data_IF_363677542576
#
_entry.id   IF_363677542576
#
_cell.length_a   1.000
_cell.length_b   1.000
_cell.length_c   1.000
_cell.angle_alpha   90.00
_cell.angle_beta   90.00
_cell.angle_gamma   90.00
#
_symmetry.space_group_name_H-M   'P 1'
#
loop_
_entity.id
_entity.type
_entity.pdbx_description
1 polymer ?
#
# COMPACT_ATOMS: atom_id res chain seq x y z
N UNK A 1 17.76 -10.35 -11.19
CA UNK A 1 16.34 -9.10 -11.36
C UNK A 1 16.23 -8.83 -12.00
N UNK A 2 14.51 -9.11 -12.14
CA UNK A 2 13.67 -8.31 -13.36
C UNK A 2 14.37 -6.89 -13.76
N UNK A 3 14.28 -6.84 -15.31
CA UNK A 3 15.29 -5.34 -16.12
C UNK A 3 14.46 -4.65 -15.34
N UNK A 4 12.82 -4.88 -15.45
CA UNK A 4 11.97 -3.49 -14.57
C UNK A 4 12.40 -2.87 -13.66
N UNK A 5 13.01 -3.79 -12.57
CA UNK A 5 13.28 -3.27 -11.29
C UNK A 5 14.30 -2.51 -11.24
N UNK A 6 15.47 -2.27 -12.16
CA UNK A 6 16.58 -1.59 -12.51
C UNK A 6 16.53 -0.49 -12.59
N UNK A 7 14.63 -0.21 -13.11
CA UNK A 7 14.44 1.55 -13.66
C UNK A 7 14.28 2.06 -12.67
N UNK A 8 14.13 1.51 -11.17
CA UNK A 8 13.71 2.23 -9.85
C UNK A 8 14.33 2.36 -8.89
N UNK A 9 14.04 3.26 -8.47
CA UNK A 9 15.52 3.02 -7.40
C UNK A 9 14.97 2.99 -5.63
N UNK A 10 15.02 2.07 -4.95
CA UNK A 10 14.43 1.72 -3.78
C UNK A 10 15.49 2.30 -2.70
N UNK A 11 14.98 2.20 -1.58
CA UNK A 11 15.74 2.13 -0.03
C UNK A 11 16.14 0.66 -0.18
N UNK A 12 16.83 0.72 0.92
CA UNK A 12 17.90 -0.30 1.11
C UNK A 12 17.17 -2.00 1.59
N UNK A 13 16.73 -0.90 2.42
CA UNK A 13 15.74 -2.45 3.40
C UNK A 13 14.26 -3.04 1.68
N UNK A 14 13.93 -2.16 1.59
CA UNK A 14 13.20 -2.81 0.02
C UNK A 14 13.87 -3.66 -0.71
N UNK A 15 14.79 -2.96 -1.28
CA UNK A 15 16.39 -3.41 -1.67
C UNK A 15 16.17 -5.10 -1.84
N UNK A 16 16.43 -5.20 -0.05
CA UNK A 16 16.85 -6.30 0.59
C UNK A 16 15.69 -7.13 0.37
N UNK A 17 14.63 -7.14 0.73
CA UNK A 17 13.81 -8.15 0.35
C UNK A 17 13.16 -7.94 -0.88
N UNK A 18 13.51 -7.37 -2.31
CA UNK A 18 13.28 -7.71 -3.39
C UNK A 18 13.97 -8.69 -3.87
N UNK A 19 15.76 -8.69 -3.22
CA UNK A 19 16.54 -9.48 -3.54
C UNK A 19 16.34 -10.69 -2.77
N UNK A 20 15.76 -11.09 -1.70
CA UNK A 20 15.45 -12.18 -0.96
C UNK A 20 13.76 -13.02 -0.89
N UNK A 21 12.87 -11.86 -1.44
CA UNK A 21 11.50 -12.72 -1.41
C UNK A 21 11.25 -13.84 -2.56
N UNK A 22 10.25 -14.44 -2.50
CA UNK A 22 10.12 -15.91 -3.40
C UNK A 22 9.65 -15.34 -5.03
N UNK A 23 9.57 -14.08 -5.32
CA UNK A 23 9.05 -13.40 -6.51
C UNK A 23 9.12 -12.22 -6.47
N UNK A 24 8.84 -11.25 -7.86
CA UNK A 24 8.20 -10.02 -7.73
C UNK A 24 7.62 -9.82 -9.01
N UNK A 25 6.41 -9.52 -9.32
CA UNK A 25 5.60 -9.00 -10.32
C UNK A 25 5.70 -7.34 -10.52
N UNK A 26 6.08 -7.05 -11.79
CA UNK A 26 5.52 -5.55 -11.63
C UNK A 26 4.65 -5.17 -12.71
N UNK A 27 3.52 -5.10 -12.68
CA UNK A 27 2.73 -4.73 -13.83
C UNK A 27 2.31 -4.00 -14.55
N UNK A 28 2.80 -3.99 -15.73
CA UNK A 28 3.18 -2.79 -17.21
C UNK A 28 1.27 -1.91 -17.57
N UNK A 29 0.95 -2.59 -16.99
CA UNK A 29 -0.85 -2.28 -17.24
C UNK A 29 -2.34 -3.15 -15.76
N UNK A 30 -3.01 -1.61 -16.44
CA UNK A 30 -4.13 -2.10 -15.39
C UNK A 30 -5.14 -3.38 -15.80
N UNK A 31 -4.99 -4.08 -17.16
CA UNK A 31 -5.41 -5.08 -17.48
C UNK A 31 -4.41 -6.16 -16.87
N UNK A 32 -3.13 -6.26 -17.37
CA UNK A 32 -2.52 -7.09 -16.42
C UNK A 32 -2.83 -7.66 -15.05
N UNK A 33 -3.07 -6.18 -14.40
CA UNK A 33 -3.46 -6.12 -12.65
C UNK A 33 -4.83 -6.85 -12.59
N UNK A 34 -6.00 -6.73 -13.95
CA UNK A 34 -7.13 -7.60 -13.58
C UNK A 34 -7.16 -8.64 -14.07
N UNK A 35 -6.67 -9.41 -14.79
CA UNK A 35 -6.47 -10.75 -15.12
C UNK A 35 -5.42 -11.55 -13.85
N UNK A 36 -4.74 -10.59 -13.39
CA UNK A 36 -3.86 -11.37 -11.68
C UNK A 36 -5.15 -11.45 -11.03
N UNK A 37 -6.59 -10.59 -11.06
CA UNK A 37 -7.26 -10.66 -9.70
C UNK A 37 -8.22 -12.02 -10.48
N UNK A 38 -8.89 -11.27 -11.40
CA UNK A 38 -9.95 -12.66 -12.37
C UNK A 38 -9.22 -13.88 -12.49
N UNK A 39 -8.58 -13.71 -12.81
CA UNK A 39 -7.62 -14.33 -14.05
C UNK A 39 -7.58 -14.38 -15.75
N UNK A 40 -7.12 -15.36 -16.09
CA UNK A 40 -7.23 -14.68 -17.82
C UNK A 40 -8.34 -15.20 -18.63
N UNK A 41 -9.25 -16.07 -18.14
CA UNK A 41 -10.70 -16.10 -18.37
C UNK A 41 -11.80 -15.48 -17.99
N UNK A 42 -11.26 -14.77 -16.85
CA UNK A 42 -12.00 -13.62 -16.70
C UNK A 42 -13.53 -14.09 -15.71
N UNK A 43 -13.10 -15.26 -14.29
CA UNK A 43 -13.96 -15.09 -13.92
C UNK A 43 -14.83 -14.30 -13.53
N UNK A 44 -16.25 -15.03 -12.92
CA UNK A 44 -17.03 -13.15 -12.58
C UNK A 44 -17.03 -13.34 -11.40
N UNK A 45 -16.43 -13.89 -10.39
CA UNK A 45 -16.32 -13.81 -8.78
C UNK A 45 -14.71 -13.97 -8.76
N UNK A 46 -14.45 -13.05 -7.67
CA UNK A 46 -12.66 -13.68 -7.28
C UNK A 46 -13.10 -13.74 -5.88
N UNK A 47 -12.41 -14.64 -5.00
CA UNK A 47 -12.64 -14.70 -3.61
C UNK A 47 -11.37 -13.84 -3.26
N UNK A 48 -11.27 -13.03 -2.38
CA UNK A 48 -10.53 -12.56 -1.64
C UNK A 48 -10.12 -13.48 -0.49
N UNK A 49 -9.12 -14.20 -0.61
CA UNK A 49 -8.28 -15.38 0.49
C UNK A 49 -6.58 -15.07 1.22
N UNK A 50 -6.58 -15.29 2.26
CA UNK A 50 -5.18 -15.14 2.27
C UNK A 50 -4.87 -16.12 3.17
N UNK A 51 -3.41 -16.76 3.25
CA UNK A 51 -3.44 -17.56 4.79
C UNK A 51 -2.74 -16.81 5.42
N UNK A 52 -3.15 -16.87 6.48
CA UNK A 52 -2.98 -15.90 8.04
C UNK A 52 -2.23 -16.72 8.66
N UNK A 53 -0.98 -16.42 9.36
CA UNK A 53 -0.32 -17.01 9.87
C UNK A 53 -0.79 -18.05 10.99
N UNK A 54 -0.88 -18.79 11.18
CA UNK A 54 -1.39 -19.40 12.59
C UNK A 54 -2.98 -19.72 12.52
N UNK A 55 -3.60 -19.08 11.76
CA UNK A 55 -5.01 -19.32 12.06
C UNK A 55 -5.28 -20.02 10.15
N UNK A 56 -4.61 -20.35 9.25
CA UNK A 56 -4.95 -21.02 7.77
C UNK A 56 -5.41 -19.96 6.94
N UNK A 57 -6.25 -20.28 5.80
CA UNK A 57 -7.14 -19.31 4.58
C UNK A 57 -8.13 -18.70 5.42
N UNK A 58 -8.55 -17.77 4.77
CA UNK A 58 -9.41 -16.57 5.62
C UNK A 58 -9.57 -15.82 4.78
N UNK A 59 -11.18 -16.18 4.01
CA UNK A 59 -11.59 -15.54 2.99
C UNK A 59 -12.58 -14.17 3.91
N UNK A 60 -11.93 -13.11 3.35
CA UNK A 60 -12.14 -11.41 3.81
C UNK A 60 -13.25 -10.82 2.82
N UNK A 61 -13.30 -11.65 1.31
CA UNK A 61 -14.42 -10.82 0.54
C UNK A 61 -14.75 -11.61 -0.54
N UNK A 62 -15.80 -11.27 -1.41
CA UNK A 62 -16.23 -11.75 -2.68
C UNK A 62 -16.20 -10.32 -3.25
N UNK A 63 -15.59 -10.66 -4.67
CA UNK A 63 -14.91 -9.54 -5.88
C UNK A 63 -16.49 -10.01 -6.91
N UNK A 64 -17.24 -9.53 -7.24
CA UNK A 64 -17.75 -9.80 -8.28
C UNK A 64 -17.63 -9.02 -9.64
N UNK A 65 -17.40 -9.42 -10.58
CA UNK A 65 -17.06 -8.53 -12.28
C UNK A 65 -18.43 -7.94 -12.33
N UNK A 66 -18.06 -6.53 -12.83
CA UNK A 66 -19.52 -6.20 -13.32
C UNK A 66 -19.09 -5.57 -14.62
N UNK A 67 -20.13 -5.03 -15.18
CA UNK A 67 -19.89 -4.52 -16.62
C UNK A 67 -18.69 -3.17 -16.83
N UNK A 68 -19.03 -2.48 -15.62
CA UNK A 68 -18.11 -1.12 -15.11
C UNK A 68 -17.58 -0.86 -14.43
N UNK A 69 -16.57 -2.42 -13.93
CA UNK A 69 -15.64 -2.25 -12.83
C UNK A 69 -16.06 -3.67 -11.92
N UNK A 70 -15.89 -3.34 -10.45
CA UNK A 70 -16.09 -4.70 -9.86
C UNK A 70 -16.87 -4.31 -8.16
N UNK A 71 -17.53 -5.23 -7.86
CA UNK A 71 -18.38 -4.84 -6.15
C UNK A 71 -17.85 -5.72 -5.62
N UNK A 72 -17.07 -5.51 -4.07
CA UNK A 72 -17.01 -6.16 -3.41
C UNK A 72 -18.29 -6.70 -2.09
N UNK A 73 -18.03 -7.54 -1.87
CA UNK A 73 -18.74 -8.11 -0.82
C UNK A 73 -17.65 -8.35 0.44
N UNK A 74 -17.87 -7.32 1.50
CA UNK A 74 -17.20 -8.03 2.61
C UNK A 74 -17.94 -9.20 3.69
N UNK A 75 -17.02 -10.29 3.97
CA UNK A 75 -17.40 -11.25 5.04
C UNK A 75 -17.82 -10.37 6.26
N UNK A 76 -18.37 -11.39 7.12
CA UNK A 76 -18.79 -10.48 8.56
C UNK A 76 -17.06 -10.35 9.29
N UNK A 77 -16.52 -11.19 9.56
CA UNK A 77 -15.08 -11.20 9.80
C UNK A 77 -13.76 -10.39 8.79
N UNK A 78 -14.55 -9.80 8.50
CA UNK A 78 -13.27 -9.05 7.08
C UNK A 78 -12.84 -7.46 8.67
N UNK A 79 -11.71 -7.27 8.18
CA UNK A 79 -10.84 -6.50 9.03
C UNK A 79 -11.06 -4.69 8.93
N UNK A 80 -12.27 -5.02 9.30
CA UNK A 80 -13.22 -2.99 8.97
C UNK A 80 -12.32 -2.67 10.26
N UNK A 81 -11.80 -1.21 10.14
CA UNK A 81 -11.54 -0.52 10.86
C UNK A 81 -12.47 -0.05 11.91
N UNK A 82 -11.63 -0.05 13.00
CA UNK A 82 -12.76 -0.32 14.20
C UNK A 82 -12.05 0.89 15.36
N UNK A 83 -10.61 1.09 15.07
CA UNK A 83 -10.16 2.36 15.76
C UNK A 83 -10.00 3.69 15.19
N UNK A 84 -10.70 4.47 15.22
CA UNK A 84 -10.84 5.59 14.50
C UNK A 84 -9.62 6.78 14.60
N UNK A 85 -8.90 6.52 15.44
CA UNK A 85 -7.61 7.21 15.94
C UNK A 85 -6.73 6.11 16.20
N UNK A 86 -6.19 4.96 15.19
CA UNK A 86 -5.18 4.49 14.88
C UNK A 86 -3.81 4.76 14.26
N UNK A 87 -3.94 6.35 13.56
CA UNK A 87 -2.84 6.34 13.32
C UNK A 87 -1.55 6.95 13.87
N UNK A 88 -0.48 6.68 13.34
CA UNK A 88 1.05 7.07 14.55
C UNK A 88 1.75 7.33 13.42
N UNK A 89 3.27 8.39 13.79
CA UNK A 89 4.34 8.69 13.72
C UNK A 89 5.22 8.08 14.00
N UNK A 90 6.26 7.41 13.01
CA UNK A 90 7.22 6.72 13.29
C UNK A 90 8.46 7.18 13.89
N UNK A 91 8.52 8.28 13.28
CA UNK A 91 10.30 8.94 13.56
C UNK A 91 9.87 10.03 14.55
N UNK A 92 10.95 10.53 14.86
CA UNK A 92 11.17 11.67 15.89
C UNK A 92 11.56 13.53 15.21
N UNK A 93 10.57 13.33 13.99
CA UNK A 93 10.91 15.06 13.36
C UNK A 93 9.18 15.47 13.88
N UNK A 94 9.11 16.85 14.23
CA UNK A 94 7.87 17.60 14.52
C UNK A 94 6.86 17.22 13.86
N UNK A 95 5.64 16.98 14.92
CA UNK A 95 4.41 16.63 14.64
C UNK A 95 3.63 16.98 15.86
N UNK A 96 2.36 17.55 15.28
CA UNK A 96 0.82 17.20 16.25
C UNK A 96 0.38 15.73 16.37
N UNK A 97 0.89 15.18 15.79
CA UNK A 97 0.35 13.61 16.12
C UNK A 97 0.58 12.42 17.18
N UNK A 98 0.28 11.52 17.21
CA UNK A 98 1.06 10.78 17.98
C UNK A 98 1.83 9.81 17.43
N UNK A 99 2.83 9.81 18.41
CA UNK A 99 4.07 8.75 17.99
C UNK A 99 3.62 7.43 18.17
N UNK A 100 4.37 6.32 17.33
CA UNK A 100 3.97 5.23 17.52
C UNK A 100 5.09 4.71 19.28
N UNK A 101 6.06 5.66 19.42
CA UNK A 101 6.88 5.01 20.59
C UNK A 101 6.27 5.64 21.82
N UNK A 102 5.42 6.64 21.78
CA UNK A 102 4.85 6.89 23.12
C UNK A 102 3.77 6.82 23.53
N UNK A 103 2.94 5.97 22.33
CA UNK A 103 1.62 5.05 22.69
C UNK A 103 2.01 3.57 22.78
N UNK A 104 2.90 3.07 22.37
CA UNK A 104 3.26 1.68 23.10
C UNK A 104 4.48 1.31 23.43
N UNK A 105 5.34 2.43 23.46
CA UNK A 105 6.07 2.57 24.77
C UNK A 105 7.28 1.71 24.30
N UNK A 106 7.69 1.91 23.03
CA UNK A 106 8.94 1.29 22.36
C UNK A 106 8.88 1.44 20.65
N UNK A 107 10.07 1.70 20.09
CA UNK A 107 10.32 2.54 18.81
C UNK A 107 9.54 1.26 17.46
N UNK A 108 8.93 2.16 16.30
CA UNK A 108 8.33 0.92 15.38
C UNK A 108 9.62 0.22 14.73
N UNK A 109 10.96 0.28 14.26
CA UNK A 109 11.70 -0.49 14.30
C UNK A 109 11.76 -1.90 14.22
N UNK A 110 11.34 -2.41 15.46
CA UNK A 110 10.92 -3.67 15.80
C UNK A 110 9.78 -4.38 14.28
N UNK A 111 8.58 -3.87 15.00
CA UNK A 111 7.23 -4.06 14.00
C UNK A 111 7.74 -4.07 12.59
N UNK A 112 8.66 -3.12 12.03
CA UNK A 112 8.84 -2.25 10.85
C UNK A 112 9.96 -4.13 10.33
N UNK A 113 10.74 -4.12 11.16
CA UNK A 113 11.74 -5.37 10.78
C UNK A 113 11.00 -6.66 10.52
N UNK A 114 10.06 -7.06 11.47
CA UNK A 114 9.64 -8.33 11.66
C UNK A 114 8.47 -8.20 10.07
N UNK A 115 8.03 -7.24 9.78
CA UNK A 115 6.96 -7.24 8.40
C UNK A 115 8.24 -7.23 7.37
N UNK A 116 9.37 -6.68 7.44
CA UNK A 116 10.28 -6.46 6.42
C UNK A 116 10.67 -8.23 6.10
N UNK A 117 11.12 -8.92 6.91
CA UNK A 117 11.34 -10.19 6.97
C UNK A 117 10.03 -11.14 6.70
N UNK A 118 8.97 -10.71 6.94
CA UNK A 118 7.40 -11.63 6.40
C UNK A 118 7.62 -11.62 4.93
N UNK A 119 7.99 -9.90 4.49
CA UNK A 119 7.46 -9.50 3.44
C UNK A 119 8.68 -10.81 2.05
N UNK A 120 9.63 -11.33 2.91
CA UNK A 120 10.79 -12.09 1.60
C UNK A 120 10.72 -13.59 1.79
N UNK A 121 9.25 -13.67 2.76
CA UNK A 121 8.33 -15.08 2.50
C UNK A 121 7.25 -15.49 1.61
N UNK A 122 7.09 -14.06 1.11
CA UNK A 122 5.97 -14.12 -0.10
C UNK A 122 6.74 -13.90 -1.62
N UNK A 123 5.90 -13.91 -2.31
CA UNK A 123 6.01 -13.54 -3.69
C UNK A 123 4.82 -11.94 -3.93
N UNK A 124 5.83 -10.59 -4.14
CA UNK A 124 5.44 -9.23 -4.38
C UNK A 124 4.93 -9.04 -5.44
N UNK A 125 3.48 -8.35 -5.24
CA UNK A 125 3.28 -6.88 -6.53
C UNK A 125 4.43 -6.21 -6.17
N UNK A 126 4.95 -5.18 -7.03
CA UNK A 126 5.34 -3.73 -6.90
C UNK A 126 5.04 -2.80 -7.83
N UNK A 127 3.81 -2.18 -7.77
CA UNK A 127 3.21 -1.19 -8.89
C UNK A 127 3.68 0.16 -8.41
N UNK A 128 4.36 0.94 -9.14
CA UNK A 128 4.39 2.64 -9.32
C UNK A 128 3.01 2.82 -9.32
N UNK A 129 3.09 4.14 -8.55
CA UNK A 129 1.72 4.97 -9.29
C UNK A 129 2.18 6.39 -9.06
N UNK A 130 1.39 7.34 -9.33
CA UNK A 130 1.69 8.71 -9.05
C UNK A 130 -0.21 9.10 -8.41
N UNK A 131 0.46 9.97 -7.46
CA UNK A 131 -0.71 10.99 -6.91
C UNK A 131 -0.75 12.26 -7.16
N UNK A 132 -2.14 12.60 -7.59
CA UNK A 132 -2.34 13.84 -8.86
C UNK A 132 -1.69 13.47 -10.22
N UNK A 133 -2.02 14.94 -11.19
CA UNK A 133 -1.45 14.47 -12.42
C UNK A 133 -0.40 14.20 -12.63
N UNK A 134 -0.01 14.15 -14.46
CA UNK A 134 1.02 14.02 -14.50
C UNK A 134 2.39 14.75 -14.36
N UNK A 135 1.52 16.12 -14.33
CA UNK A 135 2.71 17.34 -14.54
C UNK A 135 2.79 17.57 -12.95
N UNK A 136 2.12 17.12 -11.46
CA UNK A 136 2.12 17.99 -10.58
C UNK A 136 2.22 16.80 -9.46
N UNK A 137 2.34 15.01 -9.79
CA UNK A 137 2.18 14.14 -9.07
C UNK A 137 3.31 13.45 -8.94
N UNK A 138 2.86 12.98 -7.34
CA UNK A 138 4.16 12.21 -6.82
C UNK A 138 4.42 10.80 -7.13
N UNK A 139 5.55 10.48 -7.51
CA UNK A 139 6.21 9.65 -7.47
C UNK A 139 5.40 8.09 -6.66
N UNK A 140 4.90 7.29 -5.89
CA UNK A 140 4.49 6.41 -5.53
C UNK A 140 4.93 5.09 -5.80
N UNK A 141 4.99 4.03 -4.65
CA UNK A 141 5.67 2.57 -4.88
C UNK A 141 3.96 1.88 -3.51
N UNK A 142 3.53 0.79 -4.25
CA UNK A 142 2.93 0.16 -3.61
C UNK A 142 3.65 -1.45 -3.69
N UNK A 143 3.68 -1.96 -2.22
CA UNK A 143 4.45 -2.89 -2.29
C UNK A 143 3.35 -3.87 -1.43
N UNK A 144 2.61 -5.53 -2.01
CA UNK A 144 1.84 -6.05 -1.63
C UNK A 144 2.34 -7.33 -1.65
N UNK A 145 1.87 -8.46 -1.28
CA UNK A 145 1.92 -9.94 -1.55
C UNK A 145 1.15 -9.87 -3.07
N UNK A 146 1.40 -10.85 -3.12
CA UNK A 146 0.85 -11.41 -4.91
C UNK A 146 -0.74 -11.98 -4.72
N UNK A 147 -0.96 -12.23 -3.50
CA UNK A 147 -2.59 -12.89 -3.34
C UNK A 147 -3.30 -11.57 -2.84
N UNK A 148 -2.63 -10.97 -2.74
CA UNK A 148 -3.60 -9.64 -2.53
C UNK A 148 -3.58 -8.69 -3.74
N UNK A 149 -3.64 -8.82 -4.43
CA UNK A 149 -3.62 -8.30 -5.81
C UNK A 149 -4.99 -7.70 -6.19
N UNK A 150 -6.07 -7.77 -5.58
CA UNK A 150 -7.49 -6.79 -5.83
C UNK A 150 -6.81 -5.37 -4.71
N UNK A 151 -5.87 -5.43 -4.17
CA UNK A 151 -5.53 -4.02 -3.41
C UNK A 151 -4.74 -3.40 -4.42
N UNK A 152 -3.88 -3.40 -5.44
CA UNK A 152 -3.04 -3.32 -6.67
C UNK A 152 -4.01 -3.10 -7.54
N UNK A 153 -4.90 -3.67 -8.00
CA UNK A 153 -5.92 -3.39 -8.82
C UNK A 153 -6.80 -2.15 -8.27
N UNK A 154 -7.03 -1.95 -7.02
CA UNK A 154 -8.38 -0.89 -6.58
C UNK A 154 -7.14 0.31 -6.64
N UNK A 155 -6.17 0.46 -6.09
CA UNK A 155 -5.57 1.64 -5.91
C UNK A 155 -4.86 2.24 -7.12
N UNK A 156 -4.77 1.45 -8.57
CA UNK A 156 -4.53 1.79 -9.70
C UNK A 156 -5.64 2.45 -10.22
N UNK A 157 -6.63 2.06 -9.69
CA UNK A 157 -7.96 2.74 -10.11
C UNK A 157 -8.75 4.35 -9.13
N UNK A 158 -7.68 4.03 -8.29
CA UNK A 158 -8.18 5.42 -7.31
C UNK A 158 -6.60 6.62 -7.53
N UNK A 159 -5.23 6.00 -8.22
CA UNK A 159 -4.59 6.40 -8.60
C UNK A 159 -3.86 6.94 -9.92
N UNK A 160 -2.91 7.67 -10.03
CA UNK A 160 -2.14 7.54 -11.60
C UNK A 160 -1.75 6.37 -11.81
N UNK A 161 -1.75 5.15 -12.23
CA UNK A 161 -1.11 4.29 -12.46
C UNK A 161 -0.11 4.43 -13.39
N UNK A 162 1.27 3.87 -13.19
CA UNK A 162 2.62 4.36 -13.95
C UNK A 162 3.17 3.05 -14.49
N UNK A 163 3.21 3.02 -16.07
CA UNK A 163 3.97 1.94 -17.13
C UNK A 163 5.24 2.01 -16.33
N UNK A 164 5.65 0.69 -16.16
CA UNK A 164 6.74 0.28 -15.50
C UNK A 164 7.79 0.64 -16.54
N UNK A 165 7.69 -0.03 -18.12
CA UNK A 165 7.75 0.06 -19.42
C UNK A 165 8.50 1.37 -20.06
N UNK A 166 7.58 2.28 -19.52
CA UNK A 166 8.12 3.70 -19.85
C UNK A 166 8.44 4.74 -18.96
N UNK A 167 9.13 3.58 -17.91
CA UNK A 167 9.37 4.99 -16.62
C UNK A 167 11.04 4.56 -16.66
N UNK A 168 11.55 5.76 -16.14
CA UNK A 168 13.47 5.70 -16.35
C UNK A 168 14.11 6.54 -14.67
N UNK A 169 14.35 5.49 -14.16
CA UNK A 169 14.74 6.34 -13.17
C UNK A 169 14.01 7.22 -12.08
N UNK A 170 12.80 6.18 -12.30
CA UNK A 170 11.62 6.24 -10.83
C UNK A 170 12.21 6.49 -9.50
N UNK A 171 12.40 7.48 -8.53
CA UNK A 171 12.28 7.38 -7.39
C UNK A 171 11.08 7.37 -6.69
N UNK A 172 10.58 6.71 -6.19
CA UNK A 172 8.87 6.63 -4.74
C UNK A 172 9.86 7.87 -3.79
N UNK A 173 8.88 8.65 -3.68
CA UNK A 173 8.19 9.96 -2.64
C UNK A 173 7.62 9.24 -1.48
N UNK A 174 7.38 7.93 -1.79
CA UNK A 174 6.12 7.45 -0.53
C UNK A 174 6.30 5.84 -1.13
N UNK A 175 6.27 4.92 -0.35
CA UNK A 175 5.96 3.51 -0.10
C UNK A 175 5.09 3.03 0.55
N UNK A 176 3.54 2.54 -0.02
CA UNK A 176 2.85 1.97 0.29
C UNK A 176 2.56 0.49 0.87
N UNK A 177 2.72 0.06 2.01
CA UNK A 177 2.79 -1.58 2.32
C UNK A 177 1.36 -2.03 2.80
N UNK A 178 1.03 -2.97 1.91
CA UNK A 178 -0.22 -3.77 2.06
C UNK A 178 0.08 -5.43 2.41
N UNK A 179 -0.21 -5.34 3.61
CA UNK A 179 0.23 -6.99 3.96
C UNK A 179 -1.13 -7.25 4.82
N UNK A 180 -2.42 -7.80 4.78
CA UNK A 180 -3.30 -8.28 5.38
C UNK A 180 -3.17 -9.23 5.62
N UNK A 181 -2.42 -10.17 5.48
CA UNK A 181 -2.39 -11.35 5.82
C UNK A 181 -1.18 -11.67 7.16
N UNK A 182 -0.37 -10.89 6.81
CA UNK A 182 0.38 -9.99 8.26
C UNK A 182 -0.48 -9.49 9.37
N UNK A 183 -0.29 -10.29 10.62
CA UNK A 183 -1.16 -10.04 11.64
C UNK A 183 -0.47 -9.47 12.78
N UNK A 184 0.32 -9.02 12.92
CA UNK A 184 1.01 -8.37 14.36
C UNK A 184 0.35 -8.78 16.14
N UNK A 185 1.30 -8.95 16.90
CA UNK A 185 1.02 -9.46 17.67
C UNK A 185 1.09 -8.21 18.72
N UNK A 186 2.01 -7.34 18.26
CA UNK A 186 2.11 -6.71 19.45
C UNK A 186 1.34 -6.07 19.54
N UNK A 187 1.08 -5.20 21.18
CA UNK A 187 -0.13 -4.29 22.00
C UNK A 187 -1.28 -5.11 21.87
N UNK A 188 -1.58 -6.66 21.52
CA UNK A 188 -2.63 -7.54 21.89
C UNK A 188 -2.97 -7.50 20.79
N UNK A 189 -2.81 -6.96 19.45
CA UNK A 189 -2.80 -6.97 18.39
C UNK A 189 -3.74 -5.99 17.70
N UNK A 190 -4.02 -4.53 18.56
CA UNK A 190 -4.36 -3.58 18.46
C UNK A 190 -4.03 -3.01 16.80
N UNK A 191 -5.28 -2.59 15.99
CA UNK A 191 -5.40 -1.98 14.46
C UNK A 191 -4.20 -0.49 14.90
N UNK A 192 -3.20 -0.79 13.65
CA UNK A 192 -2.85 0.64 13.82
C UNK A 192 -2.38 1.11 12.18
N UNK A 193 -2.12 2.37 11.99
CA UNK A 193 -1.64 2.64 10.75
C UNK A 193 -0.02 3.23 10.99
N UNK A 194 0.96 3.26 10.46
CA UNK A 194 2.11 3.72 10.83
C UNK A 194 2.64 4.82 9.65
N UNK A 195 2.62 5.88 9.56
CA UNK A 195 3.55 6.52 8.81
C UNK A 195 4.83 6.80 9.15
N UNK A 196 6.24 6.65 8.37
CA UNK A 196 7.39 6.65 8.62
C UNK A 196 8.15 7.74 7.71
N UNK A 197 8.52 8.96 8.30
CA UNK A 197 8.91 10.15 7.51
C UNK A 197 10.76 10.15 7.46
N UNK A 198 11.05 9.29 6.54
CA UNK A 198 12.50 8.69 6.26
C UNK A 198 12.98 10.47 5.34
N UNK A 199 14.08 10.46 5.48
CA UNK A 199 14.06 11.55 4.68
C UNK A 199 14.10 11.84 2.61
N UNK A 200 14.31 10.85 2.35
CA UNK A 200 14.17 10.56 1.06
C UNK A 200 13.20 9.99 0.36
N UNK A 201 12.35 9.28 1.54
CA UNK A 201 10.80 8.47 1.11
C UNK A 201 10.44 8.48 2.56
N UNK A 202 8.68 8.48 2.13
CA UNK A 202 7.82 8.21 3.26
C UNK A 202 7.52 6.74 3.12
N UNK A 203 7.46 6.14 4.42
CA UNK A 203 6.81 4.64 4.21
C UNK A 203 5.62 4.48 5.01
N UNK A 204 4.94 3.79 4.52
CA UNK A 204 2.86 3.61 5.23
C UNK A 204 2.63 2.69 5.24
N UNK A 205 2.53 1.92 6.38
CA UNK A 205 1.84 0.64 7.03
C UNK A 205 1.03 0.31 7.46
N UNK A 206 -0.22 -0.55 7.11
CA UNK A 206 -1.34 -0.88 7.55
C UNK A 206 -1.67 -2.47 8.55
N UNK A 207 -1.56 -1.84 9.79
CA UNK A 207 -1.69 -3.27 10.77
C UNK A 207 -2.77 -3.87 10.89
N UNK A 208 -3.34 -5.02 11.02
CA UNK A 208 -4.29 -5.55 11.74
C UNK A 208 -5.93 -5.32 10.93
N UNK A 209 -6.00 -4.57 9.97
CA UNK A 209 -7.07 -3.73 9.91
C UNK A 209 -7.08 -3.75 7.65
N UNK A 210 -8.16 -3.69 7.30
CA UNK A 210 -8.24 -3.40 5.96
C UNK A 210 -7.32 -2.51 5.53
N UNK A 211 -6.74 -2.84 4.58
CA UNK A 211 -5.34 -2.05 4.08
C UNK A 211 -6.31 -0.72 2.95
N UNK A 212 -7.11 -0.41 2.45
CA UNK A 212 -7.40 0.11 1.16
C UNK A 212 -7.70 1.65 1.59
N UNK A 213 -8.76 1.39 2.41
CA UNK A 213 -9.15 3.46 3.15
C UNK A 213 -7.78 3.97 4.09
N UNK A 214 -7.09 2.80 4.64
CA UNK A 214 -5.74 3.18 5.23
C UNK A 214 -4.53 3.42 3.80
N UNK A 215 -4.57 2.66 2.98
CA UNK A 215 -3.41 3.35 1.81
C UNK A 215 -4.10 3.94 1.45
N UNK A 216 -5.15 4.63 0.98
CA UNK A 216 -5.72 6.04 0.11
C UNK A 216 -5.39 6.94 1.05
N UNK A 217 -5.73 6.85 2.42
CA UNK A 217 -5.21 7.99 3.69
C UNK A 217 -3.71 8.32 4.16
N UNK A 218 -3.17 6.82 3.73
CA UNK A 218 -1.54 6.77 3.88
C UNK A 218 -1.17 7.77 3.00
N UNK A 219 -1.41 8.06 1.62
CA UNK A 219 -1.15 8.45 0.52
C UNK A 219 -1.46 10.12 0.51
N UNK A 220 -2.55 10.57 1.15
CA UNK A 220 -3.21 11.84 1.22
C UNK A 220 -2.16 12.16 2.39
N UNK A 221 -1.54 11.62 3.63
CA UNK A 221 -1.14 12.19 4.77
C UNK A 221 0.24 12.06 3.96
N UNK A 222 0.84 11.49 3.21
CA UNK A 222 2.32 12.13 2.49
C UNK A 222 1.99 13.08 1.81
N UNK A 223 0.86 13.43 1.01
CA UNK A 223 0.97 14.26 0.51
C UNK A 223 1.00 15.85 1.01
N UNK A 224 -0.13 15.87 1.87
CA UNK A 224 0.05 17.03 3.43
C UNK A 224 1.15 17.42 4.00
N UNK A 225 2.52 16.27 4.10
CA UNK A 225 3.92 16.61 4.96
C UNK A 225 4.32 16.87 3.74
N UNK A 226 4.77 16.65 2.77
CA UNK A 226 5.60 17.17 1.36
C UNK A 226 5.32 18.20 1.02
N UNK A 227 3.55 18.54 1.14
CA UNK A 227 3.31 19.38 0.39
C UNK A 227 3.49 21.05 1.67
N UNK A 228 3.04 20.32 2.59
CA UNK A 228 3.65 21.55 4.22
C UNK A 228 5.27 21.88 3.89
N UNK A 229 6.20 20.61 3.83
CA UNK A 229 7.19 21.09 3.37
C UNK A 229 7.85 22.05 2.06
N UNK A 230 7.28 21.60 1.02
CA UNK A 230 7.61 22.32 0.61
C UNK A 230 6.65 23.89 -0.25
N UNK A 231 6.14 24.32 0.55
CA UNK A 231 5.35 25.67 0.87
C UNK A 231 4.13 25.64 0.22
N UNK A 232 3.61 24.62 -0.10
CA UNK A 232 2.62 24.56 -0.65
C UNK A 232 0.93 24.82 0.43
N UNK A 233 0.09 25.61 0.25
CA UNK A 233 -1.28 24.98 0.32
C UNK A 233 -1.96 23.87 0.61
N UNK A 234 -2.04 23.06 1.47
CA UNK A 234 -3.19 21.81 1.84
C UNK A 234 -4.36 21.63 1.65
N UNK A 235 -5.55 21.24 0.93
CA UNK A 235 -6.33 21.39 0.79
C UNK A 235 -6.97 20.05 1.10
N UNK A 236 -8.47 19.71 1.81
CA UNK A 236 -8.81 18.32 1.62
C UNK A 236 -10.23 18.65 1.09
N UNK A 237 -10.75 19.08 -0.01
CA UNK A 237 -11.54 19.91 -1.27
C UNK A 237 -11.71 18.39 -2.23
N UNK A 238 -12.62 18.79 -2.77
CA UNK A 238 -12.92 18.58 -4.39
C UNK A 238 -13.24 19.87 -5.27
N UNK A 239 -11.93 18.51 -6.25
CA UNK A 239 -12.17 20.65 -7.60
C UNK A 239 -13.00 19.19 -9.05
N UNK A 240 -13.25 20.75 -9.29
CA UNK A 240 -14.02 19.97 -10.91
C UNK A 240 -13.54 21.24 -11.83
N UNK A 241 -13.45 21.27 -12.91
CA UNK A 241 -13.41 21.66 -14.51
C UNK A 241 -14.87 22.08 -14.77
N UNK A 242 -15.74 22.80 -15.37
CA UNK A 242 -16.52 23.17 -16.15
C UNK A 242 -15.88 23.05 -17.52
N UNK A 243 -16.20 22.54 -18.37
CA UNK A 243 -15.69 22.58 -19.63
C UNK A 243 -16.63 23.44 -20.52
N UNK A 244 -16.77 24.94 -20.65
CA UNK A 244 -17.65 25.29 -21.52
C UNK A 244 -17.61 25.43 -22.85
#
# INVERSE_FOLDING_TARGET
MNSLLKKFTFTEELTDVIENCKGVSVPTSKAELYDMVFGPEHADVYDVVFDVPGKGLFKEADVVRCKNGASVNFTEDYMRRREPDCMRIADDKPTDKKRFADVYGYKFDKLRQETMEWFKTQELILMPFNSGGNEYGYGSMLVCPKQCAFFAFALAHLQGFVNAEETEGYKPRAIIYVAPPFRHTHFEGKQVVVHNRLDDCHEVFSYNLYPGPSAKKGVYSVLLDIGEQEGWTTCHTSAGRLIT
#
